data_IF_897544386830
#
_entry.id   IF_897544386830
#
_cell.length_a   1.000
_cell.length_b   1.000
_cell.length_c   1.000
_cell.angle_alpha   90.00
_cell.angle_beta   90.00
_cell.angle_gamma   90.00
#
_symmetry.space_group_name_H-M   'P 1'
#
loop_
_entity.id
_entity.type
_entity.pdbx_description
1 polymer ?
#
# COMPACT_ATOMS: atom_id res chain seq x y z
N UNK A 1 -39.20 -35.16 61.73
CA UNK A 1 -38.93 -33.84 60.68
C UNK A 1 -37.52 -33.94 61.43
N UNK A 2 -36.70 -33.93 60.70
CA UNK A 2 -36.23 -34.38 59.14
C UNK A 2 -35.16 -35.14 58.31
N UNK A 3 -35.15 -35.53 57.78
CA UNK A 3 -34.14 -36.47 56.91
C UNK A 3 -33.04 -35.38 56.18
N UNK A 4 -31.53 -36.41 56.33
CA UNK A 4 -30.93 -35.42 55.63
C UNK A 4 -30.52 -36.73 54.51
N UNK A 5 -30.33 -35.16 53.49
CA UNK A 5 -30.48 -36.35 51.77
C UNK A 5 -29.28 -36.35 51.59
N UNK A 6 -29.19 -37.95 50.46
CA UNK A 6 -28.34 -38.10 50.13
C UNK A 6 -28.01 -37.00 49.03
N UNK A 7 -26.86 -36.49 48.33
CA UNK A 7 -26.22 -35.81 47.69
C UNK A 7 -25.48 -36.14 46.54
N UNK A 8 -25.55 -37.09 45.19
CA UNK A 8 -25.36 -37.72 44.09
C UNK A 8 -25.35 -36.44 43.19
N UNK A 9 -24.35 -35.66 42.51
CA UNK A 9 -23.89 -35.02 41.40
C UNK A 9 -23.33 -35.39 40.78
N UNK A 10 -23.50 -35.57 39.36
CA UNK A 10 -22.54 -36.37 38.25
C UNK A 10 -21.58 -35.66 38.06
N UNK A 11 -20.33 -36.36 37.07
CA UNK A 11 -19.61 -36.01 36.27
C UNK A 11 -19.96 -35.23 35.03
N UNK A 12 -19.24 -33.81 35.36
CA UNK A 12 -19.44 -33.08 34.09
C UNK A 12 -17.80 -33.15 33.27
N UNK A 13 -17.80 -33.52 32.45
CA UNK A 13 -16.56 -33.68 31.73
C UNK A 13 -16.64 -33.05 30.69
N UNK A 14 -15.96 -31.20 30.99
CA UNK A 14 -15.43 -30.14 30.43
C UNK A 14 -14.45 -30.39 29.39
N UNK A 15 -14.84 -30.70 28.08
CA UNK A 15 -14.19 -30.73 27.10
C UNK A 15 -13.93 -29.43 26.77
N UNK A 16 -12.32 -29.14 26.75
CA UNK A 16 -11.79 -28.45 26.23
C UNK A 16 -11.52 -28.68 24.92
N UNK A 17 -12.99 -27.56 24.15
CA UNK A 17 -12.26 -27.54 23.00
C UNK A 17 -11.35 -26.68 22.55
N UNK A 18 -10.03 -26.74 22.18
CA UNK A 18 -8.78 -25.77 21.84
C UNK A 18 -9.34 -25.84 20.11
N UNK A 19 -10.00 -24.68 20.13
CA UNK A 19 -10.35 -24.53 18.91
C UNK A 19 -9.18 -23.99 18.01
N UNK A 20 -8.91 -24.23 16.84
CA UNK A 20 -7.44 -24.02 15.84
C UNK A 20 -7.64 -22.17 15.71
N UNK A 21 -7.22 -21.36 16.71
CA UNK A 21 -7.31 -20.14 16.16
C UNK A 21 -6.61 -19.11 15.51
N UNK A 22 -5.07 -19.82 14.81
CA UNK A 22 -4.34 -19.59 13.79
C UNK A 22 -4.61 -18.26 13.39
N UNK A 23 -5.94 -18.75 12.15
CA UNK A 23 -6.09 -17.69 11.55
C UNK A 23 -6.70 -16.51 11.66
N UNK A 24 -7.09 -16.10 13.05
CA UNK A 24 -7.58 -15.26 13.89
C UNK A 24 -6.74 -14.67 14.87
N UNK A 25 -5.37 -15.08 15.27
CA UNK A 25 -4.24 -14.64 15.42
C UNK A 25 -3.53 -13.59 14.18
N UNK A 26 -3.59 -14.33 12.93
CA UNK A 26 -2.98 -14.24 11.89
C UNK A 26 -3.35 -12.97 11.66
N UNK A 27 -5.24 -12.59 11.79
CA UNK A 27 -5.68 -11.31 11.02
C UNK A 27 -5.13 -10.32 12.31
N UNK A 28 -5.22 -10.71 13.23
CA UNK A 28 -5.21 -9.53 14.40
C UNK A 28 -3.47 -8.97 14.40
N UNK A 29 -2.86 -9.85 14.20
CA UNK A 29 -1.47 -9.55 13.98
C UNK A 29 -1.28 -8.85 12.87
N UNK A 30 -2.08 -8.47 11.56
CA UNK A 30 -2.21 -7.73 10.24
C UNK A 30 -2.85 -6.24 10.34
N UNK A 31 -3.60 -6.87 11.92
CA UNK A 31 -4.83 -5.00 12.23
C UNK A 31 -3.56 -4.49 13.54
N UNK A 32 -2.74 -5.03 13.64
CA UNK A 32 -1.70 -5.02 14.63
C UNK A 32 -0.74 -4.15 13.56
N UNK A 33 -0.31 -4.58 12.61
CA UNK A 33 0.79 -3.91 11.89
C UNK A 33 -0.01 -2.92 10.93
N UNK A 34 -1.16 -2.99 10.54
CA UNK A 34 -2.05 -1.54 10.36
C UNK A 34 -1.58 -0.60 11.31
N UNK A 35 -1.86 -0.36 12.40
CA UNK A 35 -1.88 0.01 13.50
C UNK A 35 -0.55 0.86 13.79
N UNK A 36 0.90 -0.32 13.10
CA UNK A 36 1.82 0.47 13.78
C UNK A 36 2.46 1.26 12.45
N UNK A 37 2.53 2.25 13.08
CA UNK A 37 3.01 3.83 12.21
C UNK A 37 4.23 3.12 11.14
N UNK A 38 3.85 3.32 9.97
CA UNK A 38 5.12 2.59 8.77
C UNK A 38 6.57 3.00 9.20
N UNK A 39 6.90 2.57 9.91
CA UNK A 39 8.54 2.87 9.68
C UNK A 39 9.31 2.36 8.81
N UNK A 40 8.98 1.28 8.15
CA UNK A 40 9.58 1.08 6.59
C UNK A 40 8.49 1.90 5.31
N UNK A 41 9.27 2.06 4.43
CA UNK A 41 8.82 2.81 3.15
C UNK A 41 8.20 1.82 2.39
N UNK A 42 8.60 0.91 2.06
CA UNK A 42 9.02 -0.04 1.22
C UNK A 42 7.33 -1.10 1.26
N UNK A 43 6.55 -0.89 2.76
CA UNK A 43 5.49 -1.59 3.00
C UNK A 43 4.47 -0.85 2.61
N UNK A 44 4.15 0.27 2.93
CA UNK A 44 2.68 1.29 2.66
C UNK A 44 3.26 1.36 0.84
N UNK A 45 4.20 1.42 0.37
CA UNK A 45 4.72 2.05 -1.31
C UNK A 45 4.07 0.59 -2.07
N UNK A 46 4.46 -0.67 -1.54
CA UNK A 46 3.80 -1.66 -2.51
C UNK A 46 2.54 -1.75 -2.37
N UNK A 47 1.74 -1.71 -0.92
CA UNK A 47 0.36 -1.73 -0.49
C UNK A 47 -0.82 -1.19 -1.59
N UNK A 48 0.04 0.72 -1.63
CA UNK A 48 -0.33 1.78 -2.17
C UNK A 48 -0.64 1.20 -3.51
N UNK A 49 0.79 0.65 -4.26
CA UNK A 49 0.74 0.67 -5.73
C UNK A 49 -0.57 -0.51 -6.27
N UNK A 50 -0.13 -1.38 -5.16
CA UNK A 50 -1.29 -2.99 -5.66
C UNK A 50 -2.55 -2.33 -5.59
N UNK A 51 -3.15 -1.52 -4.27
CA UNK A 51 -4.37 -0.98 -4.45
C UNK A 51 -4.91 -0.09 -5.71
N UNK A 52 -3.95 0.62 -6.22
CA UNK A 52 -4.22 1.39 -6.82
C UNK A 52 -4.34 0.88 -8.13
N UNK A 53 -3.17 -0.12 -8.60
CA UNK A 53 -3.39 -0.93 -9.66
C UNK A 53 -4.26 -2.17 -9.74
N UNK A 54 -5.21 -2.51 -8.44
CA UNK A 54 -6.28 -3.45 -8.05
C UNK A 54 -7.78 -2.40 -8.62
N UNK A 55 -7.63 -1.26 -8.74
CA UNK A 55 -8.65 0.28 -9.06
C UNK A 55 -8.42 0.31 -10.62
N UNK A 56 -7.02 0.27 -11.09
CA UNK A 56 -7.26 0.78 -12.37
C UNK A 56 -7.35 -0.86 -12.98
N UNK A 57 -6.93 -2.10 -13.30
CA UNK A 57 -7.52 -3.37 -13.38
C UNK A 57 -9.20 -3.75 -13.69
N UNK A 58 -9.55 -3.19 -12.55
CA UNK A 58 -11.07 -3.13 -12.43
C UNK A 58 -11.77 -2.08 -13.64
N UNK A 59 -11.12 -1.16 -13.87
CA UNK A 59 -11.16 -0.91 -15.28
C UNK A 59 -10.77 -0.93 -16.61
N UNK A 60 -9.97 -1.99 -16.91
CA UNK A 60 -9.54 -2.38 -17.88
C UNK A 60 -7.98 -1.35 -18.26
N UNK A 61 -7.64 -0.90 -17.08
CA UNK A 61 -6.35 0.13 -17.46
C UNK A 61 -4.99 -0.31 -17.45
N UNK A 62 -3.67 -0.21 -17.68
CA UNK A 62 -2.68 -0.54 -17.31
C UNK A 62 -2.24 -0.25 -15.90
N UNK A 63 -1.35 -1.38 -15.57
CA UNK A 63 -0.94 -0.67 -14.25
C UNK A 63 0.17 -0.10 -14.09
N UNK A 64 0.22 0.80 -13.63
CA UNK A 64 1.56 1.92 -12.78
C UNK A 64 2.70 0.64 -12.23
N UNK A 65 3.75 1.66 -12.50
CA UNK A 65 4.84 1.15 -11.58
C UNK A 65 5.22 2.11 -10.97
N UNK A 66 6.20 2.06 -9.49
CA UNK A 66 7.16 2.89 -9.30
C UNK A 66 8.18 3.51 -10.02
N UNK A 67 8.13 4.69 -9.69
CA UNK A 67 9.51 5.69 -10.48
C UNK A 67 9.70 6.54 -8.98
N UNK A 68 10.85 6.46 -8.60
CA UNK A 68 12.27 7.19 -7.33
C UNK A 68 11.90 8.31 -7.33
N UNK A 69 11.93 9.14 -8.28
CA UNK A 69 11.52 10.68 -8.74
C UNK A 69 10.06 10.97 -8.24
N UNK A 70 9.31 10.70 -8.51
CA UNK A 70 8.07 10.51 -8.05
C UNK A 70 7.89 10.05 -6.87
N UNK A 71 8.63 9.37 -6.59
CA UNK A 71 8.78 9.03 -4.88
C UNK A 71 9.59 9.85 -3.92
N UNK A 72 10.32 10.30 -4.57
CA UNK A 72 11.11 11.59 -4.07
C UNK A 72 10.40 13.15 -3.73
N UNK A 73 9.64 13.14 -5.25
CA UNK A 73 8.47 14.54 -4.76
C UNK A 73 7.37 14.07 -3.81
N UNK A 74 6.73 12.73 -4.01
CA UNK A 74 5.72 12.55 -3.09
C UNK A 74 6.09 12.51 -1.67
N UNK A 75 7.63 12.61 -1.15
CA UNK A 75 8.21 12.24 -0.09
C UNK A 75 8.14 13.79 0.52
N UNK A 76 8.90 14.50 -0.81
CA UNK A 76 9.21 15.86 -0.02
C UNK A 76 7.85 17.16 0.37
N UNK A 77 6.61 16.33 0.15
CA UNK A 77 5.25 16.75 0.01
C UNK A 77 4.52 16.52 1.05
N UNK A 78 4.40 14.96 1.46
CA UNK A 78 4.22 14.41 3.05
C UNK A 78 4.83 15.30 4.17
N UNK A 79 6.10 15.29 3.75
CA UNK A 79 6.79 15.71 4.98
C UNK A 79 7.12 17.29 4.96
N UNK A 80 6.95 17.85 4.03
CA UNK A 80 6.42 19.77 4.55
C UNK A 80 5.52 19.23 5.06
N UNK A 81 3.64 18.99 4.58
CA UNK A 81 2.92 18.58 5.30
C UNK A 81 2.79 18.27 7.00
N UNK A 82 3.38 17.12 7.20
CA UNK A 82 4.00 16.60 8.67
C UNK A 82 4.64 17.71 9.47
N UNK A 83 5.46 18.64 8.45
CA UNK A 83 6.45 19.69 9.60
C UNK A 83 5.62 20.36 9.80
N UNK A 84 4.43 21.02 9.34
CA UNK A 84 4.09 22.71 9.00
C UNK A 84 2.49 22.16 9.12
N UNK A 85 2.21 21.42 9.88
CA UNK A 85 0.50 21.14 10.15
C UNK A 85 -0.26 21.44 9.34
N UNK A 86 -0.14 21.33 7.73
CA UNK A 86 -1.18 21.80 7.27
C UNK A 86 -1.90 20.60 5.87
N UNK A 87 -2.63 20.63 5.00
CA UNK A 87 -2.78 19.38 4.01
C UNK A 87 -3.42 20.42 3.05
N UNK A 88 -2.65 20.79 2.17
CA UNK A 88 -3.08 20.99 0.34
C UNK A 88 -1.70 20.36 -0.48
N UNK A 89 -1.99 21.03 -2.07
CA UNK A 89 -1.47 20.80 -3.07
C UNK A 89 -0.14 22.11 -3.05
N UNK A 90 0.18 23.39 -2.76
CA UNK A 90 0.79 23.73 -2.83
C UNK A 90 2.01 23.36 -1.39
N UNK A 91 3.21 23.28 -1.50
CA UNK A 91 4.06 23.53 -0.52
C UNK A 91 4.20 24.75 0.65
N UNK A 92 4.83 24.44 1.83
CA UNK A 92 4.78 25.66 2.19
C UNK A 92 6.00 26.42 1.66
N UNK A 93 6.47 26.38 0.79
CA UNK A 93 7.59 27.04 0.25
C UNK A 93 6.54 27.74 -1.09
N UNK A 94 5.62 27.51 -1.40
CA UNK A 94 4.83 27.67 -2.10
C UNK A 94 4.36 26.79 -2.99
N UNK A 95 5.44 25.97 -3.40
CA UNK A 95 6.03 24.82 -4.67
C UNK A 95 4.87 24.14 -5.27
N UNK A 96 4.55 23.94 -6.53
CA UNK A 96 2.96 23.01 -7.27
C UNK A 96 3.81 21.67 -7.22
N UNK A 97 3.14 21.10 -7.45
CA UNK A 97 3.10 19.41 -8.13
C UNK A 97 4.05 19.18 -8.84
N UNK A 98 3.64 20.40 -10.05
CA UNK A 98 5.09 19.97 -11.24
C UNK A 98 6.21 20.66 -10.72
N UNK A 99 6.02 21.87 -10.09
CA UNK A 99 7.39 21.81 -9.40
C UNK A 99 8.24 20.54 -8.84
N UNK A 100 7.67 20.61 -8.11
CA UNK A 100 8.38 19.37 -7.09
C UNK A 100 8.63 18.03 -7.71
N UNK A 101 7.61 17.87 -8.71
CA UNK A 101 8.44 16.51 -9.64
C UNK A 101 9.19 17.05 -10.43
N UNK A 102 9.59 17.97 -11.23
CA UNK A 102 10.61 18.81 -11.94
C UNK A 102 11.72 19.04 -11.03
N UNK A 103 11.60 19.55 -10.09
CA UNK A 103 13.07 19.69 -9.18
C UNK A 103 13.06 18.05 -8.98
N UNK A 104 12.59 16.90 -8.48
CA UNK A 104 13.17 15.58 -8.29
C UNK A 104 13.58 14.94 -9.59
N UNK A 105 13.68 15.98 -10.80
CA UNK A 105 14.10 15.30 -12.14
C UNK A 105 13.50 14.72 -13.14
N UNK A 106 11.84 14.67 -12.82
CA UNK A 106 11.28 13.91 -13.49
C UNK A 106 10.53 14.57 -14.82
N UNK A 107 11.18 13.69 -15.64
CA UNK A 107 10.68 14.53 -17.44
C UNK A 107 9.63 13.97 -17.56
N UNK A 108 8.14 14.85 -17.67
CA UNK A 108 7.07 14.51 -17.91
C UNK A 108 6.61 14.71 -19.00
N UNK A 109 5.31 14.04 -19.83
CA UNK A 109 4.62 14.79 -20.48
C UNK A 109 2.96 15.07 -19.74
N UNK A 110 2.63 14.12 -18.81
CA UNK A 110 1.66 14.61 -18.00
C UNK A 110 1.53 13.93 -16.50
N UNK A 111 0.95 14.67 -15.22
CA UNK A 111 0.94 14.49 -14.18
C UNK A 111 0.20 14.74 -13.31
N UNK A 112 -0.06 14.13 -12.22
CA UNK A 112 -1.47 14.21 -11.41
C UNK A 112 -0.87 14.32 -9.90
N UNK A 113 -1.53 14.12 -8.95
CA UNK A 113 -1.31 14.34 -7.64
C UNK A 113 -2.94 14.42 -6.64
N UNK A 114 -2.77 13.19 -5.60
CA UNK A 114 -3.85 13.24 -4.44
C UNK A 114 -2.87 13.27 -3.24
N UNK A 115 -3.03 14.31 -2.40
CA UNK A 115 -3.19 14.28 -0.74
C UNK A 115 -4.20 13.65 0.01
N UNK A 116 -3.90 13.76 0.66
CA UNK A 116 -4.55 13.27 2.15
C UNK A 116 -4.33 13.92 3.40
N UNK A 117 -4.64 13.84 4.62
CA UNK A 117 -4.67 13.81 6.22
C UNK A 117 -5.76 12.71 6.96
N UNK A 118 -4.60 12.35 7.72
CA UNK A 118 -5.52 11.65 8.96
C UNK A 118 -6.30 10.66 9.05
N UNK A 119 -5.74 9.14 7.68
CA UNK A 119 -5.95 8.15 7.60
C UNK A 119 -4.82 7.73 8.31
N UNK A 120 -5.60 6.76 8.78
CA UNK A 120 -4.04 5.89 9.81
C UNK A 120 -3.48 4.78 8.68
N UNK A 121 -4.14 4.47 7.76
CA UNK A 121 -3.70 2.78 7.13
C UNK A 121 -3.84 3.31 5.84
N UNK A 122 -2.91 2.75 4.54
CA UNK A 122 -3.14 2.54 3.15
C UNK A 122 -4.68 2.12 2.84
N UNK A 123 -5.54 1.13 3.37
CA UNK A 123 -6.83 0.69 3.17
C UNK A 123 -7.69 2.25 3.35
N UNK A 124 -7.61 3.13 4.37
CA UNK A 124 -8.38 3.98 4.56
C UNK A 124 -8.47 5.17 3.78
N UNK A 125 -7.25 5.45 3.15
CA UNK A 125 -6.88 6.28 2.01
C UNK A 125 -7.05 6.12 1.19
N UNK A 126 -6.58 5.24 0.82
CA UNK A 126 -7.48 4.35 -0.58
C UNK A 126 -8.79 4.63 -0.75
N UNK A 127 -9.93 4.39 0.17
CA UNK A 127 -11.14 4.13 0.19
C UNK A 127 -11.56 5.69 0.49
N UNK A 128 -11.06 6.98 0.74
CA UNK A 128 -11.06 8.02 0.83
C UNK A 128 -11.29 8.67 -0.94
N UNK A 129 -9.55 8.29 -1.05
CA UNK A 129 -9.78 9.08 -2.31
C UNK A 129 -10.59 7.90 -3.30
N UNK A 130 -10.59 6.94 -3.38
CA UNK A 130 -11.90 6.29 -4.21
C UNK A 130 -13.41 6.89 -4.28
N UNK A 131 -13.48 7.15 -3.49
CA UNK A 131 -15.02 7.91 -2.87
C UNK A 131 -15.02 9.39 -3.00
N UNK A 132 -14.00 9.79 -3.24
CA UNK A 132 -13.63 11.60 -4.36
C UNK A 132 -13.83 11.40 -5.96
N UNK A 133 -14.67 11.86 -6.17
CA UNK A 133 -14.98 11.88 -7.87
C UNK A 133 -13.39 12.53 -8.73
N UNK A 134 -12.35 13.45 -8.14
CA UNK A 134 -11.03 13.82 -8.69
C UNK A 134 -10.30 13.41 -7.90
N UNK A 135 -10.12 12.75 -7.26
CA UNK A 135 -8.85 11.89 -6.69
C UNK A 135 -8.90 10.31 -7.09
N UNK A 136 -10.44 10.08 -7.65
CA UNK A 136 -10.30 8.75 -8.49
C UNK A 136 -9.79 9.19 -9.52
N UNK A 137 -10.42 10.20 -10.40
CA UNK A 137 -10.08 10.74 -12.13
C UNK A 137 -8.58 10.76 -11.78
N UNK A 138 -7.62 10.91 -10.64
CA UNK A 138 -6.40 10.90 -10.98
C UNK A 138 -6.00 9.65 -10.63
N UNK A 139 -5.90 8.57 -9.74
CA UNK A 139 -6.03 7.29 -9.81
C UNK A 139 -6.41 6.58 -10.78
N UNK A 140 -7.22 6.64 -11.86
CA UNK A 140 -7.81 5.82 -13.49
C UNK A 140 -6.94 7.03 -14.37
N UNK A 141 -6.43 7.92 -14.35
CA UNK A 141 -5.93 9.05 -15.43
C UNK A 141 -4.92 7.86 -16.51
N UNK A 142 -4.44 8.36 -17.90
CA UNK A 142 -3.76 7.97 -18.56
C UNK A 142 -1.60 8.31 -18.28
N UNK A 143 -1.68 7.51 -17.24
CA UNK A 143 -0.47 7.60 -16.43
C UNK A 143 0.57 6.34 -16.92
N UNK A 144 1.38 6.18 -16.30
CA UNK A 144 2.39 5.17 -16.94
C UNK A 144 3.36 4.50 -15.62
N UNK A 145 3.70 5.19 -14.79
CA UNK A 145 4.66 5.58 -13.24
C UNK A 145 3.88 6.59 -12.43
N UNK A 146 4.07 5.92 -10.87
CA UNK A 146 3.99 6.15 -9.52
C UNK A 146 4.70 6.45 -8.48
N UNK A 147 4.18 7.50 -7.65
CA UNK A 147 5.49 7.48 -6.21
C UNK A 147 4.19 7.69 -5.32
N UNK A 148 4.52 7.09 -3.80
CA UNK A 148 3.41 7.22 -3.14
C UNK A 148 4.45 8.10 -1.54
N UNK A 149 4.31 8.61 -1.12
CA UNK A 149 4.72 8.51 0.41
C UNK A 149 3.42 8.84 1.81
N UNK A 150 4.13 8.73 2.53
CA UNK A 150 3.60 8.89 4.15
C UNK A 150 4.53 9.52 4.93
N UNK A 151 3.69 10.13 5.96
CA UNK A 151 4.61 10.95 6.80
C UNK A 151 3.75 10.93 8.18
N UNK A 152 4.24 11.16 9.15
CA UNK A 152 4.13 10.96 10.54
C UNK A 152 4.57 11.96 11.31
N UNK A 153 3.88 12.69 12.30
CA UNK A 153 3.63 13.61 13.08
C UNK A 153 3.01 13.50 14.07
N UNK A 154 3.06 13.42 15.41
CA UNK A 154 2.06 13.09 16.79
C UNK A 154 1.47 14.51 17.09
N UNK A 155 2.59 15.53 16.73
CA UNK A 155 2.45 17.09 17.50
C UNK A 155 1.61 17.03 16.46
N UNK A 156 1.01 16.87 15.56
CA UNK A 156 -0.05 17.77 14.52
C UNK A 156 -1.27 17.26 14.79
N UNK A 157 -2.53 18.44 13.95
CA UNK A 157 -4.08 17.74 14.03
C UNK A 157 -4.28 16.81 13.47
N UNK A 158 -3.98 16.46 12.05
CA UNK A 158 -3.94 14.94 11.33
C UNK A 158 -3.07 13.69 12.29
N UNK A 159 -1.84 14.65 12.38
CA UNK A 159 -0.29 12.92 12.38
C UNK A 159 -0.12 12.43 11.22
N UNK A 160 -0.90 11.76 10.30
CA UNK A 160 -0.69 10.83 9.29
C UNK A 160 -0.89 11.97 8.34
N UNK A 161 -0.36 11.53 7.59
CA UNK A 161 0.01 12.79 5.84
C UNK A 161 0.29 11.75 4.34
N UNK A 162 0.01 11.79 3.84
CA UNK A 162 -0.06 11.34 2.54
C UNK A 162 0.00 11.95 0.93
N UNK A 163 0.50 11.12 0.42
CA UNK A 163 0.86 12.20 -1.23
C UNK A 163 0.66 10.61 -2.00
N UNK A 164 0.37 10.25 -3.10
CA UNK A 164 0.55 10.02 -4.24
C UNK A 164 0.69 10.86 -5.43
N UNK A 165 1.78 10.85 -6.49
CA UNK A 165 2.44 11.42 -7.33
C UNK A 165 2.40 10.37 -8.65
N UNK A 166 1.50 10.94 -9.82
CA UNK A 166 1.19 10.11 -10.63
C UNK A 166 2.05 10.65 -12.10
N UNK A 167 2.83 9.93 -13.28
CA UNK A 167 3.47 10.28 -14.28
C UNK A 167 3.58 9.33 -15.65
N UNK A 168 3.38 10.53 -16.02
CA UNK A 168 3.68 9.55 -17.94
C UNK A 168 5.21 10.80 -18.34
N UNK A 169 6.25 10.04 -18.84
CA UNK A 169 7.64 10.41 -19.37
C UNK A 169 7.76 9.48 -20.07
N UNK A 170 8.67 9.65 -21.54
CA UNK A 170 9.06 9.16 -22.14
C UNK A 170 10.62 8.63 -22.28
N UNK A 171 11.59 9.42 -21.49
CA UNK A 171 12.80 9.18 -20.86
C UNK A 171 13.09 8.58 -19.82
N UNK A 172 12.00 7.99 -19.10
CA UNK A 172 11.74 7.81 -17.41
C UNK A 172 11.13 5.65 -17.48
N UNK A 173 12.20 5.63 -16.65
CA UNK A 173 11.57 4.24 -16.28
C UNK A 173 10.99 3.76 -14.77
N UNK A 174 10.43 2.57 -14.75
CA UNK A 174 10.21 1.94 -13.83
C UNK A 174 11.21 1.62 -12.92
N UNK A 175 11.13 1.63 -11.75
CA UNK A 175 11.62 0.83 -10.68
C UNK A 175 12.13 -0.61 -11.04
N UNK A 176 13.48 -0.87 -11.16
CA UNK A 176 13.17 -2.61 -11.45
C UNK A 176 13.70 -3.60 -9.90
N UNK A 177 12.14 -3.92 -9.50
CA UNK A 177 12.24 -4.42 -8.46
C UNK A 177 13.46 -5.46 -8.36
N UNK A 178 14.27 -4.60 -7.12
CA UNK A 178 15.71 -5.09 -6.82
C UNK A 178 15.68 -6.54 -6.17
N UNK A 179 14.76 -7.41 -6.00
CA UNK A 179 15.71 -8.80 -5.56
C UNK A 179 16.73 -9.02 -6.09
N UNK A 180 17.39 -9.14 -7.60
CA UNK A 180 18.86 -9.22 -8.13
C UNK A 180 20.04 -8.31 -7.56
N UNK A 181 20.17 -8.46 -5.73
CA UNK A 181 21.12 -8.31 -5.30
C UNK A 181 22.39 -8.78 -4.47
N UNK A 182 21.80 -10.48 -4.34
CA UNK A 182 21.99 -11.27 -3.59
C UNK A 182 22.17 -12.30 -3.99
N UNK A 183 23.45 -12.59 -4.80
CA UNK A 183 23.75 -14.04 -5.95
C UNK A 183 25.20 -13.82 -5.90
N UNK A 184 26.04 -13.55 -5.31
CA UNK A 184 27.44 -13.89 -5.05
C UNK A 184 28.04 -14.31 -3.84
N UNK A 185 29.31 -15.60 -4.14
CA UNK A 185 29.89 -16.24 -3.63
C UNK A 185 29.10 -16.76 -1.67
N UNK A 186 28.94 -17.94 -1.49
CA UNK A 186 29.99 -19.04 -0.98
C UNK A 186 29.79 -20.43 -1.54
N UNK A 187 30.46 -21.15 -1.74
CA UNK A 187 30.82 -22.53 -2.45
C UNK A 187 30.95 -23.14 -1.11
N UNK A 188 30.10 -24.45 -0.60
CA UNK A 188 30.81 -25.35 -0.15
C UNK A 188 30.34 -26.51 -0.39
N UNK A 189 30.31 -27.84 -0.90
CA UNK A 189 30.30 -29.38 -1.12
C UNK A 189 30.00 -29.79 -0.16
N UNK A 190 28.89 -30.36 0.06
CA UNK A 190 29.09 -31.98 0.85
C UNK A 190 27.87 -32.61 -0.41
N UNK A 191 28.02 -33.96 -0.56
CA UNK A 191 27.71 -35.16 -0.96
C UNK A 191 26.96 -36.05 -0.33
N UNK A 192 25.97 -37.00 -1.30
CA UNK A 192 25.71 -38.31 -1.09
C UNK A 192 25.66 -38.30 0.39
N UNK A 193 24.23 -39.13 0.48
CA UNK A 193 23.87 -40.68 0.27
C UNK A 193 22.67 -41.38 -0.06
N UNK A 194 22.68 -42.11 -0.47
CA UNK A 194 22.15 -43.49 -1.99
C UNK A 194 21.60 -44.07 -1.60
N UNK A 195 20.46 -44.64 -1.90
CA UNK A 195 19.03 -45.45 -2.59
C UNK A 195 18.78 -46.31 -0.95
N UNK A 196 17.25 -47.08 -0.93
CA UNK A 196 16.37 -47.97 -1.75
C UNK A 196 15.27 -47.97 -0.89
N UNK A 197 14.07 -48.62 -1.33
CA UNK A 197 13.41 -49.35 -2.32
C UNK A 197 12.08 -48.51 -2.29
N UNK A 198 11.19 -49.12 -3.00
CA UNK A 198 10.41 -50.09 -3.74
C UNK A 198 9.67 -51.19 -2.77
N UNK A 199 8.54 -51.37 -3.39
CA UNK A 199 7.20 -51.74 -3.89
C UNK A 199 5.70 -51.56 -3.61
N UNK A 200 5.24 -51.11 -4.35
CA UNK A 200 4.14 -51.51 -5.48
C UNK A 200 2.66 -52.74 -4.61
N UNK A 201 1.62 -51.63 -4.33
CA UNK A 201 0.12 -52.56 -5.40
C UNK A 201 -1.15 -51.89 -5.39
N UNK A 202 -1.39 -51.76 -6.62
CA UNK A 202 -2.76 -51.77 -6.68
C UNK A 202 -4.06 -50.86 -5.89
N UNK A 203 -4.89 -50.27 -7.14
CA UNK A 203 -6.37 -49.87 -7.30
C UNK A 203 -7.47 -50.39 -5.79
N UNK A 204 -8.81 -49.20 -6.02
CA UNK A 204 -9.28 -49.12 -7.23
C UNK A 204 -10.53 -47.93 -6.85
N UNK A 205 -10.95 -47.10 -7.27
CA UNK A 205 -12.14 -46.01 -7.36
C UNK A 205 -12.92 -46.02 -6.17
N UNK A 206 -14.31 -44.53 -6.32
CA UNK A 206 -15.05 -44.02 -5.24
C UNK A 206 -14.72 -42.58 -5.82
N UNK A 207 -15.01 -41.86 -6.79
CA UNK A 207 -16.29 -41.40 -6.77
C UNK A 207 -16.60 -39.99 -6.18
N UNK A 208 -17.37 -39.19 -7.43
CA UNK A 208 -17.34 -38.01 -7.06
C UNK A 208 -18.72 -37.26 -6.13
N UNK A 209 -19.13 -36.40 -5.33
CA UNK A 209 -20.37 -35.93 -5.50
C UNK A 209 -20.41 -34.32 -5.22
N UNK A 210 -20.86 -33.75 -5.88
CA UNK A 210 -20.97 -32.13 -6.15
C UNK A 210 -22.55 -31.67 -5.87
N UNK A 211 -23.02 -31.30 -5.26
CA UNK A 211 -24.25 -30.61 -4.45
C UNK A 211 -23.69 -29.60 -4.29
N UNK A 212 -24.27 -28.08 -5.45
CA UNK A 212 -24.56 -26.82 -4.47
C UNK A 212 -25.93 -26.76 -4.22
N UNK A 213 -25.56 -26.10 -3.01
CA UNK A 213 -27.18 -25.49 -2.88
C UNK A 213 -27.47 -23.89 -2.76
N UNK A 214 -28.13 -23.31 -3.15
CA UNK A 214 -28.38 -21.65 -2.64
C UNK A 214 -30.15 -20.97 -2.07
N UNK A 215 -29.94 -21.02 -1.17
CA UNK A 215 -30.69 -19.97 -0.61
C UNK A 215 -30.08 -18.97 -0.05
N UNK A 216 -30.76 -17.48 -0.51
CA UNK A 216 -30.91 -16.36 0.59
C UNK A 216 -31.57 -16.40 1.35
N UNK A 217 -31.67 -15.43 2.54
CA UNK A 217 -32.93 -14.43 2.99
C UNK A 217 -32.22 -13.11 3.36
N UNK A 218 -33.41 -12.46 3.38
CA UNK A 218 -32.79 -10.93 2.53
C UNK A 218 -33.53 -9.93 4.10
N UNK A 219 -32.65 -8.87 4.21
CA UNK A 219 -33.04 -7.44 5.16
C UNK A 219 -33.27 -7.67 6.82
N UNK A 220 -32.02 -7.21 7.69
CA UNK A 220 -32.57 -6.31 8.03
C UNK A 220 -32.22 -5.51 8.71
N UNK A 221 -32.83 -3.74 8.47
CA UNK A 221 -32.38 -2.61 8.68
C UNK A 221 -32.19 -1.86 10.06
N UNK A 222 -31.25 -1.32 10.63
CA UNK A 222 -30.81 -0.31 11.98
C UNK A 222 -29.61 0.34 11.78
N UNK A 223 -30.23 1.67 11.55
CA UNK A 223 -29.71 3.49 11.51
C UNK A 223 -28.73 3.31 13.10
N UNK A 224 -27.77 2.96 12.96
CA UNK A 224 -27.23 3.97 13.95
C UNK A 224 -26.43 5.37 13.13
N UNK A 225 -26.24 6.22 14.63
CA UNK A 225 -26.19 7.76 13.98
C UNK A 225 -24.49 7.36 13.73
N UNK A 226 -23.79 7.74 12.15
CA UNK A 226 -22.77 8.10 11.79
C UNK A 226 -21.94 9.52 12.33
N UNK A 227 -21.06 9.56 13.29
CA UNK A 227 -20.82 10.39 13.60
C UNK A 227 -19.68 10.97 12.60
N UNK A 228 -19.91 11.64 11.72
CA UNK A 228 -19.23 11.58 10.66
C UNK A 228 -18.19 13.33 10.99
N UNK A 229 -17.03 12.85 11.16
CA UNK A 229 -16.24 13.83 11.21
C UNK A 229 -16.11 14.53 9.98
N UNK A 230 -16.06 15.73 9.79
CA UNK A 230 -15.68 15.83 7.86
C UNK A 230 -14.75 16.09 7.98
N UNK A 231 -14.35 14.88 7.25
CA UNK A 231 -12.79 15.17 6.45
C UNK A 231 -12.43 15.95 5.53
N UNK A 232 -11.30 16.33 5.80
CA UNK A 232 -10.90 17.58 4.83
C UNK A 232 -10.79 17.24 3.47
N UNK A 233 -12.20 17.53 2.50
CA UNK A 233 -11.73 17.29 1.26
C UNK A 233 -10.90 18.30 0.59
N UNK A 234 -10.10 18.31 0.03
CA UNK A 234 -9.28 19.72 -0.73
C UNK A 234 -9.41 19.37 -1.97
N UNK A 235 -9.88 20.12 -3.24
CA UNK A 235 -10.12 19.50 -4.69
C UNK A 235 -8.77 19.40 -5.19
N UNK A 236 -9.16 18.40 -5.87
CA UNK A 236 -7.70 17.30 -5.76
C UNK A 236 -7.00 18.39 -7.54
N UNK A 237 -5.89 18.93 -7.99
CA UNK A 237 -5.29 19.14 -8.96
C UNK A 237 -5.82 18.52 -9.99
N UNK A 238 -6.81 18.65 -11.43
CA UNK A 238 -6.85 17.85 -12.30
C UNK A 238 -5.65 17.75 -13.26
N UNK A 239 -5.35 16.65 -13.80
CA UNK A 239 -4.01 16.10 -14.62
C UNK A 239 -3.86 16.90 -15.19
N UNK A 240 -2.57 17.76 -15.04
CA UNK A 240 -1.82 18.87 -16.17
C UNK A 240 -1.06 17.51 -17.37
N UNK A 241 -1.06 18.42 -18.57
CA UNK A 241 -0.39 18.34 -19.60
C UNK A 241 0.28 18.82 -20.10
N UNK A 242 1.79 18.70 -20.81
CA UNK A 242 2.71 19.47 -21.32
C UNK A 242 3.31 19.64 -20.79
N UNK A 243 4.68 19.27 -20.61
CA UNK A 243 6.34 19.80 -19.56
C UNK A 243 6.34 21.09 -19.87
N UNK A 244 6.97 21.85 -18.62
CA UNK A 244 7.29 22.94 -18.37
C UNK A 244 8.12 23.49 -19.31
N UNK A 245 7.90 24.88 -20.09
CA UNK A 245 9.21 25.01 -21.70
C UNK A 245 10.38 25.59 -20.69
N UNK A 246 11.23 24.43 -20.43
CA UNK A 246 12.83 25.15 -19.59
C UNK A 246 13.44 26.18 -20.11
N UNK A 247 13.08 27.58 -19.69
CA UNK A 247 14.26 28.52 -19.80
C UNK A 247 15.33 28.09 -18.70
N UNK A 248 15.97 27.70 -19.49
CA UNK A 248 17.48 27.17 -18.77
C UNK A 248 18.49 28.13 -18.50
N UNK A 249 18.61 28.23 -17.01
CA UNK A 249 19.34 28.76 -15.99
C UNK A 249 20.85 28.87 -17.03
N UNK A 250 21.81 29.72 -17.46
CA UNK A 250 22.68 29.96 -18.38
C UNK A 250 23.52 29.48 -17.28
N UNK A 251 23.96 28.04 -17.61
CA UNK A 251 25.27 27.29 -16.97
C UNK A 251 26.74 28.03 -16.79
N UNK A 252 27.18 28.48 -15.98
CA UNK A 252 28.15 29.11 -16.05
C UNK A 252 29.96 28.23 -15.57
N UNK A 253 30.27 27.75 -16.73
CA UNK A 253 30.94 26.34 -16.97
C UNK A 253 32.03 26.68 -15.62
N UNK A 254 32.35 25.69 -14.92
CA UNK A 254 33.75 25.56 -14.27
C UNK A 254 33.78 24.02 -14.14
N UNK A 255 34.92 24.13 -14.89
CA UNK A 255 35.87 22.03 -15.26
C UNK A 255 36.20 21.89 -14.07
N UNK A 256 35.48 20.22 -13.36
CA UNK A 256 36.30 19.79 -12.07
C UNK A 256 37.44 18.66 -13.13
N UNK A 257 38.32 18.95 -12.18
CA UNK A 257 39.73 17.99 -12.36
C UNK A 257 39.55 16.51 -12.24
N UNK A 258 39.89 15.51 -13.11
CA UNK A 258 39.69 14.20 -13.12
C UNK A 258 40.74 13.78 -12.33
N UNK A 259 40.38 13.12 -10.91
CA UNK A 259 40.86 12.22 -9.95
C UNK A 259 40.40 10.49 -10.05
N UNK A 260 41.55 9.59 -10.51
CA UNK A 260 41.08 8.35 -10.38
C UNK A 260 40.98 7.52 -9.10
N UNK A 261 40.09 6.32 -8.95
CA UNK A 261 40.13 5.28 -7.82
C UNK A 261 41.41 4.70 -7.87
N UNK A 262 41.59 4.86 -6.41
CA UNK A 262 42.69 3.16 -6.00
C UNK A 262 42.25 2.53 -4.52
#
# INVERSE_FOLDING_TARGET
MLATARSSVNLLLVVVGVISSANAVSNLRHTSRGLQTYTQSDEYQSQMLALVNKQRAAQGLSSLCLNSKLLSSSARHSDDMAKNNYMAHNGSDGSTMEERITEAGFIWTAVGENVAAGQEDVESVMTAWMNSPEHKANILGDYKMFGSAYAYNADTEYKHYWTQDFGTGDDETCESSSSDCSASSTTSDSADQTQQQVQQNDEVAGEASTTADTTAPITQETTAPATTTPTPATDAPTATTGAPTTDAPIATTTTPTTSGCK
#
